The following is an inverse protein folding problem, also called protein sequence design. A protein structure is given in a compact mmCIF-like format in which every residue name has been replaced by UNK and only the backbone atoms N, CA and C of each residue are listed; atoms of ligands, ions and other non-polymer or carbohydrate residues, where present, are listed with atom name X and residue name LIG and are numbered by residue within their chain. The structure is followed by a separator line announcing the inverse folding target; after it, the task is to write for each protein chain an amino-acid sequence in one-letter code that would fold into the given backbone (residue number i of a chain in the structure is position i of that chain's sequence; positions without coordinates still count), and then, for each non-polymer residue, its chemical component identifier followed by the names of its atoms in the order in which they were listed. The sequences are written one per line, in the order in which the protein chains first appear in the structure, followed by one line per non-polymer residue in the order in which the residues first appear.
data_IF_983422105488
#
_entry.id   IF_983422105488
#
_cell.length_a   1.000
_cell.length_b   1.000
_cell.length_c   1.000
_cell.angle_alpha   90.00
_cell.angle_beta   90.00
_cell.angle_gamma   90.00
#
_symmetry.space_group_name_H-M   'P 1'
#
loop_
_entity.id
_entity.type
_entity.pdbx_description
1 polymer ?
2 non-polymer ?
3 non-polymer ?
4 non-polymer ?
5 water ?
#
# COMPACT_ATOMS: atom_id res chain seq x y z
N UNK A 10 -11.12 -14.94 -4.92
CA UNK A 10 -9.72 -14.95 -5.43
C UNK A 10 -9.22 -13.54 -5.73
N UNK A 11 -8.04 -13.27 -5.19
CA UNK A 11 -7.32 -12.03 -5.48
C UNK A 11 -6.66 -12.23 -6.84
N UNK A 12 -6.82 -11.28 -7.78
CA UNK A 12 -6.34 -11.56 -9.16
C UNK A 12 -4.82 -11.61 -9.31
N UNK A 13 -4.33 -12.43 -10.23
CA UNK A 13 -2.91 -12.51 -10.49
C UNK A 13 -2.49 -11.20 -11.18
N UNK A 14 -1.19 -10.91 -11.20
CA UNK A 14 -0.69 -9.76 -11.94
C UNK A 14 -0.89 -9.91 -13.45
N UNK A 15 -1.16 -8.82 -14.13
CA UNK A 15 -1.30 -8.81 -15.60
C UNK A 15 0.03 -8.69 -16.38
N UNK A 16 1.13 -8.38 -15.69
CA UNK A 16 2.42 -8.16 -16.34
C UNK A 16 3.14 -9.44 -16.71
N UNK A 17 4.31 -9.33 -17.39
CA UNK A 17 5.04 -10.51 -17.87
C UNK A 17 5.72 -11.40 -16.82
N UNK A 18 6.08 -10.86 -15.65
CA UNK A 18 6.94 -11.59 -14.71
C UNK A 18 6.11 -12.35 -13.68
N UNK A 19 6.61 -13.50 -13.27
CA UNK A 19 6.11 -14.16 -12.06
C UNK A 19 6.40 -13.30 -10.86
N UNK A 20 5.68 -13.54 -9.77
CA UNK A 20 5.72 -12.70 -8.59
C UNK A 20 5.95 -13.52 -7.33
N UNK A 21 6.91 -13.06 -6.52
CA UNK A 21 7.23 -13.68 -5.24
C UNK A 21 6.89 -12.75 -4.10
N UNK A 22 7.02 -13.24 -2.87
CA UNK A 22 6.68 -12.44 -1.73
C UNK A 22 7.33 -12.96 -0.46
N UNK A 23 7.78 -12.05 0.40
CA UNK A 23 8.28 -12.45 1.69
C UNK A 23 8.05 -11.32 2.64
N UNK A 24 8.41 -11.57 3.92
CA UNK A 24 8.31 -10.57 4.96
C UNK A 24 9.68 -10.25 5.54
N UNK A 25 9.88 -8.96 5.88
CA UNK A 25 11.12 -8.44 6.43
C UNK A 25 10.80 -7.60 7.66
N UNK A 26 11.40 -7.93 8.78
CA UNK A 26 11.30 -7.07 9.95
C UNK A 26 12.69 -6.79 10.47
N UNK A 27 13.10 -5.52 10.42
CA UNK A 27 14.40 -5.10 10.91
C UNK A 27 14.40 -3.61 11.25
N UNK A 28 14.81 -3.20 12.46
CA UNK A 28 15.12 -4.09 13.60
C UNK A 28 13.86 -4.77 14.17
N UNK A 29 14.05 -5.51 15.27
CA UNK A 29 12.97 -6.26 15.93
C UNK A 29 11.97 -5.42 16.75
N UNK A 30 12.22 -4.12 16.84
CA UNK A 30 11.48 -3.28 17.78
C UNK A 30 10.25 -2.68 17.10
N UNK A 31 9.43 -2.02 17.93
CA UNK A 31 8.28 -1.24 17.45
C UNK A 31 8.65 0.10 16.82
N UNK A 32 9.94 0.42 16.77
CA UNK A 32 10.48 1.49 15.96
C UNK A 32 11.12 1.01 14.65
N UNK A 33 11.51 -0.27 14.60
CA UNK A 33 12.07 -0.86 13.39
C UNK A 33 11.08 -0.92 12.24
N UNK A 34 11.55 -1.31 11.06
CA UNK A 34 10.71 -1.50 9.84
C UNK A 34 10.11 -2.91 9.76
N UNK A 35 8.86 -3.00 9.32
CA UNK A 35 8.17 -4.28 9.05
C UNK A 35 7.53 -4.04 7.71
N UNK A 36 7.78 -4.91 6.76
CA UNK A 36 7.19 -4.74 5.43
C UNK A 36 6.92 -6.10 4.78
N UNK A 37 5.99 -6.12 3.84
CA UNK A 37 5.81 -7.26 2.97
C UNK A 37 6.34 -6.88 1.59
N UNK A 38 7.23 -7.73 1.08
CA UNK A 38 7.91 -7.51 -0.15
C UNK A 38 7.23 -8.31 -1.27
N UNK A 39 6.90 -7.63 -2.35
CA UNK A 39 6.51 -8.27 -3.61
C UNK A 39 7.56 -7.93 -4.66
N UNK A 40 7.99 -8.93 -5.43
CA UNK A 40 9.10 -8.77 -6.34
C UNK A 40 9.01 -9.69 -7.55
N UNK A 41 9.63 -9.25 -8.65
CA UNK A 41 9.70 -10.13 -9.81
C UNK A 41 10.52 -11.37 -9.44
N UNK A 42 9.89 -12.54 -9.57
CA UNK A 42 10.57 -13.80 -9.31
C UNK A 42 10.83 -14.55 -10.61
N UNK A 43 11.65 -15.58 -10.50
CA UNK A 43 11.83 -16.56 -11.56
C UNK A 43 10.48 -17.25 -11.73
N UNK A 44 10.26 -17.92 -12.86
CA UNK A 44 9.13 -18.85 -12.95
C UNK A 44 9.42 -19.97 -11.94
N UNK A 45 8.40 -20.37 -11.19
CA UNK A 45 8.61 -21.27 -10.05
C UNK A 45 7.37 -22.02 -9.59
N UNK A 46 7.57 -22.95 -8.66
CA UNK A 46 6.56 -23.87 -8.16
C UNK A 46 6.39 -23.85 -6.62
N UNK A 47 6.71 -22.72 -6.01
CA UNK A 47 6.48 -22.54 -4.58
C UNK A 47 4.98 -22.39 -4.30
N UNK A 48 4.60 -22.63 -3.05
CA UNK A 48 3.23 -22.38 -2.57
C UNK A 48 2.92 -20.89 -2.63
N UNK A 49 1.65 -20.55 -2.82
CA UNK A 49 1.21 -19.16 -2.72
C UNK A 49 1.26 -18.63 -1.26
N UNK A 50 1.08 -17.34 -1.12
CA UNK A 50 1.30 -16.65 0.16
C UNK A 50 0.02 -16.60 0.96
N UNK A 51 0.12 -16.97 2.23
CA UNK A 51 -1.00 -16.87 3.19
C UNK A 51 -1.37 -15.41 3.35
N UNK A 52 -2.62 -15.07 3.08
CA UNK A 52 -3.06 -13.68 2.94
C UNK A 52 -3.10 -12.94 4.26
N UNK A 53 -3.70 -13.55 5.28
CA UNK A 53 -3.77 -12.93 6.60
C UNK A 53 -3.16 -13.95 7.55
N UNK A 54 -1.86 -13.82 7.87
CA UNK A 54 -1.11 -14.94 8.40
C UNK A 54 -1.10 -15.14 9.93
N UNK A 55 -1.84 -14.36 10.71
CA UNK A 55 -1.97 -14.63 12.16
C UNK A 55 -3.36 -14.38 12.66
N UNK A 56 -3.76 -15.13 13.68
CA UNK A 56 -5.07 -14.95 14.29
C UNK A 56 -5.29 -13.53 14.80
N UNK A 57 -4.22 -12.89 15.25
CA UNK A 57 -4.35 -11.62 15.92
C UNK A 57 -4.86 -10.53 14.96
N UNK A 58 -4.51 -10.61 13.68
CA UNK A 58 -5.05 -9.68 12.68
C UNK A 58 -6.58 -9.74 12.60
N UNK A 59 -7.13 -10.95 12.67
CA UNK A 59 -8.57 -11.12 12.66
C UNK A 59 -9.23 -10.53 13.89
N UNK A 60 -8.64 -10.77 15.05
CA UNK A 60 -9.08 -10.16 16.32
C UNK A 60 -9.06 -8.63 16.23
N UNK A 61 -7.97 -8.11 15.72
CA UNK A 61 -7.84 -6.69 15.42
C UNK A 61 -8.87 -6.15 14.44
N UNK A 62 -9.10 -6.85 13.33
CA UNK A 62 -10.14 -6.42 12.37
C UNK A 62 -11.52 -6.34 13.03
N UNK A 63 -11.79 -7.26 13.94
CA UNK A 63 -13.03 -7.24 14.69
C UNK A 63 -13.16 -6.02 15.58
N UNK A 64 -12.06 -5.66 16.23
CA UNK A 64 -12.00 -4.47 17.05
C UNK A 64 -12.25 -3.24 16.17
N UNK A 65 -11.57 -3.19 15.03
CA UNK A 65 -11.81 -2.15 14.00
C UNK A 65 -13.27 -2.04 13.57
N UNK A 66 -13.90 -3.16 13.27
CA UNK A 66 -15.31 -3.16 12.88
C UNK A 66 -16.31 -2.85 14.02
N UNK A 67 -15.88 -2.88 15.28
CA UNK A 67 -16.76 -2.60 16.43
C UNK A 67 -17.71 -3.73 16.79
N UNK A 68 -17.36 -4.94 16.37
CA UNK A 68 -18.23 -6.10 16.51
C UNK A 68 -17.85 -6.90 17.73
N UNK A 69 -18.75 -7.81 18.13
CA UNK A 69 -18.47 -8.83 19.16
C UNK A 69 -17.23 -9.63 18.74
N UNK A 70 -16.31 -9.88 19.67
CA UNK A 70 -15.07 -10.64 19.37
C UNK A 70 -15.22 -12.06 18.80
N UNK A 71 -16.45 -12.61 18.83
CA UNK A 71 -16.79 -13.81 18.07
C UNK A 71 -16.69 -13.62 16.55
N UNK A 72 -16.93 -12.40 16.06
CA UNK A 72 -16.72 -12.05 14.65
C UNK A 72 -15.25 -12.25 14.26
N UNK A 73 -14.35 -12.05 15.22
CA UNK A 73 -12.93 -12.32 15.02
C UNK A 73 -12.68 -13.74 14.58
N UNK A 74 -13.12 -14.67 15.42
CA UNK A 74 -13.03 -16.10 15.08
C UNK A 74 -13.84 -16.51 13.84
N UNK A 75 -14.95 -15.83 13.57
CA UNK A 75 -15.72 -16.05 12.34
C UNK A 75 -14.91 -15.68 11.12
N UNK A 76 -14.39 -14.46 11.10
CA UNK A 76 -13.51 -14.01 10.00
C UNK A 76 -12.30 -14.92 9.84
N UNK A 77 -11.75 -15.36 10.97
CA UNK A 77 -10.62 -16.27 10.98
C UNK A 77 -10.97 -17.58 10.32
N UNK A 78 -12.15 -18.11 10.64
CA UNK A 78 -12.64 -19.35 10.06
C UNK A 78 -12.86 -19.24 8.55
N UNK A 79 -13.41 -18.12 8.12
CA UNK A 79 -13.77 -17.95 6.70
C UNK A 79 -12.53 -17.67 5.87
N UNK A 80 -11.61 -16.88 6.41
CA UNK A 80 -10.48 -16.36 5.65
C UNK A 80 -9.09 -16.82 6.07
N UNK A 81 -8.98 -17.55 7.19
CA UNK A 81 -7.67 -17.92 7.76
C UNK A 81 -6.71 -18.83 6.99
N UNK A 82 -7.19 -19.52 5.97
CA UNK A 82 -6.30 -20.29 5.10
C UNK A 82 -6.30 -19.79 3.64
N UNK A 83 -6.89 -18.62 3.41
CA UNK A 83 -6.92 -18.04 2.07
C UNK A 83 -5.53 -17.51 1.66
N UNK A 84 -5.19 -17.67 0.38
CA UNK A 84 -3.89 -17.29 -0.12
C UNK A 84 -4.03 -16.22 -1.18
N UNK A 85 -2.92 -15.60 -1.54
CA UNK A 85 -2.88 -14.59 -2.59
C UNK A 85 -1.82 -15.01 -3.61
N UNK A 86 -2.04 -14.75 -4.94
CA UNK A 86 -1.19 -15.39 -5.97
C UNK A 86 0.20 -14.76 -6.13
N UNK A 87 1.01 -14.95 -5.09
CA UNK A 87 2.41 -14.59 -5.06
C UNK A 87 3.10 -15.74 -4.40
N UNK A 88 4.23 -16.15 -4.96
CA UNK A 88 4.88 -17.35 -4.52
C UNK A 88 5.72 -17.03 -3.30
N UNK A 89 5.51 -17.78 -2.22
CA UNK A 89 6.16 -17.48 -0.92
C UNK A 89 7.64 -17.79 -1.03
N UNK A 90 8.50 -16.81 -0.74
CA UNK A 90 9.96 -17.00 -0.72
C UNK A 90 10.60 -17.54 -2.00
N UNK A 91 10.01 -17.28 -3.17
CA UNK A 91 10.60 -17.74 -4.42
C UNK A 91 11.79 -16.85 -4.74
N UNK A 92 12.76 -17.35 -5.53
CA UNK A 92 13.95 -16.55 -5.74
C UNK A 92 13.68 -15.31 -6.60
N UNK A 93 14.44 -14.24 -6.33
CA UNK A 93 14.34 -13.01 -7.11
C UNK A 93 14.87 -13.23 -8.52
N UNK A 94 14.13 -12.72 -9.51
CA UNK A 94 14.54 -12.80 -10.90
C UNK A 94 15.78 -11.90 -11.07
N UNK A 95 16.94 -12.51 -11.35
CA UNK A 95 18.19 -11.76 -11.34
C UNK A 95 18.45 -11.01 -12.65
N UNK A 96 19.48 -10.15 -12.62
CA UNK A 96 19.99 -9.49 -13.82
C UNK A 96 19.22 -8.27 -14.30
N UNK A 97 18.47 -7.62 -13.42
CA UNK A 97 17.86 -6.33 -13.74
C UNK A 97 17.70 -5.49 -12.49
N UNK A 98 17.91 -4.18 -12.63
CA UNK A 98 17.60 -3.22 -11.57
C UNK A 98 16.11 -2.86 -11.64
N UNK A 99 15.40 -3.09 -10.54
CA UNK A 99 13.96 -2.88 -10.48
C UNK A 99 13.62 -1.56 -9.78
N UNK A 100 12.75 -0.73 -10.40
CA UNK A 100 12.17 0.39 -9.62
C UNK A 100 11.45 -0.10 -8.38
N UNK A 101 11.33 0.78 -7.37
CA UNK A 101 10.79 0.42 -6.04
C UNK A 101 9.57 1.28 -5.69
N UNK A 102 8.47 0.63 -5.31
CA UNK A 102 7.33 1.28 -4.70
C UNK A 102 7.36 1.01 -3.17
N UNK A 103 7.14 2.05 -2.38
CA UNK A 103 6.82 1.90 -0.96
C UNK A 103 5.31 2.14 -0.86
N UNK A 104 4.58 1.14 -0.39
CA UNK A 104 3.15 1.24 -0.28
C UNK A 104 2.66 1.37 1.17
N UNK A 105 1.77 2.34 1.40
CA UNK A 105 1.17 2.59 2.74
C UNK A 105 -0.33 2.23 2.85
N UNK A 106 -0.63 1.41 3.84
CA UNK A 106 -2.01 0.92 4.04
C UNK A 106 -2.96 1.90 4.72
N UNK A 107 -4.24 1.58 4.72
CA UNK A 107 -5.27 2.42 5.30
C UNK A 107 -5.40 2.16 6.80
N UNK A 108 -6.29 2.92 7.41
CA UNK A 108 -6.62 2.74 8.80
C UNK A 108 -7.46 1.49 8.88
N UNK A 109 -7.17 0.65 9.86
CA UNK A 109 -7.84 -0.63 10.01
C UNK A 109 -7.22 -1.78 9.23
N UNK A 110 -6.27 -1.47 8.35
CA UNK A 110 -5.60 -2.47 7.52
C UNK A 110 -4.25 -2.83 8.12
N UNK A 111 -3.43 -3.51 7.33
CA UNK A 111 -2.08 -3.90 7.71
C UNK A 111 -1.35 -4.27 6.43
N UNK A 112 -0.13 -4.81 6.52
CA UNK A 112 0.73 -4.89 5.33
C UNK A 112 0.25 -5.78 4.18
N UNK A 113 -0.59 -6.76 4.51
CA UNK A 113 -0.86 -7.85 3.60
C UNK A 113 -2.12 -7.64 2.76
N UNK A 114 -2.84 -6.55 3.02
CA UNK A 114 -4.20 -6.39 2.49
C UNK A 114 -4.27 -5.59 1.19
N UNK A 115 -3.12 -5.32 0.58
CA UNK A 115 -3.08 -4.69 -0.78
C UNK A 115 -2.18 -5.47 -1.75
N UNK A 116 -2.34 -6.79 -1.71
CA UNK A 116 -1.58 -7.69 -2.56
C UNK A 116 -2.06 -7.63 -4.03
N UNK A 117 -3.32 -7.29 -4.25
CA UNK A 117 -3.76 -7.10 -5.65
C UNK A 117 -2.91 -6.01 -6.35
N UNK A 118 -2.70 -4.89 -5.66
CA UNK A 118 -1.81 -3.85 -6.19
C UNK A 118 -0.37 -4.31 -6.20
N UNK A 119 0.11 -4.88 -5.08
CA UNK A 119 1.51 -5.29 -4.90
C UNK A 119 1.98 -6.27 -5.97
N UNK A 120 1.15 -7.30 -6.16
CA UNK A 120 1.37 -8.33 -7.15
C UNK A 120 1.39 -7.79 -8.55
N UNK A 121 0.43 -6.93 -8.90
CA UNK A 121 0.36 -6.47 -10.30
C UNK A 121 1.56 -5.57 -10.66
N UNK A 122 1.94 -4.69 -9.72
CA UNK A 122 3.17 -3.90 -9.85
C UNK A 122 4.39 -4.80 -10.02
N UNK A 123 4.60 -5.73 -9.08
CA UNK A 123 5.70 -6.67 -9.18
C UNK A 123 5.72 -7.41 -10.50
N UNK A 124 4.55 -7.87 -10.96
CA UNK A 124 4.45 -8.59 -12.23
C UNK A 124 4.84 -7.74 -13.43
N UNK A 125 4.80 -6.40 -13.30
CA UNK A 125 5.33 -5.50 -14.34
C UNK A 125 6.77 -5.00 -14.09
N UNK A 126 7.41 -5.49 -13.03
CA UNK A 126 8.84 -5.28 -12.81
C UNK A 126 9.22 -4.29 -11.72
N UNK A 127 8.35 -4.09 -10.74
CA UNK A 127 8.65 -3.30 -9.56
C UNK A 127 8.89 -4.22 -8.37
N UNK A 128 9.72 -3.77 -7.45
CA UNK A 128 9.77 -4.33 -6.13
C UNK A 128 8.83 -3.43 -5.33
N UNK A 129 7.91 -4.02 -4.60
CA UNK A 129 6.97 -3.25 -3.79
C UNK A 129 7.24 -3.59 -2.34
N UNK A 130 7.42 -2.58 -1.50
CA UNK A 130 7.55 -2.77 -0.07
C UNK A 130 6.30 -2.21 0.60
N UNK A 131 5.38 -3.10 1.00
CA UNK A 131 4.19 -2.71 1.71
C UNK A 131 4.51 -2.66 3.20
N UNK A 132 4.56 -1.46 3.76
CA UNK A 132 4.92 -1.28 5.16
C UNK A 132 3.76 -1.63 6.08
N UNK A 133 4.09 -2.09 7.30
CA UNK A 133 3.14 -2.19 8.39
C UNK A 133 3.49 -1.09 9.39
N UNK A 134 2.54 -0.22 9.62
CA UNK A 134 2.76 0.97 10.39
C UNK A 134 2.55 0.60 11.84
N UNK A 135 3.37 1.18 12.69
CA UNK A 135 3.30 0.97 14.13
C UNK A 135 2.75 2.21 14.85
N UNK A 136 1.96 3.02 14.12
CA UNK A 136 1.36 4.24 14.67
C UNK A 136 0.03 3.99 15.36
N UNK A 137 -0.37 2.72 15.41
CA UNK A 137 -1.64 2.26 15.97
C UNK A 137 -2.80 2.60 15.05
N UNK A 138 -2.52 2.81 13.76
CA UNK A 138 -3.56 2.87 12.75
C UNK A 138 -3.84 1.45 12.20
N UNK A 139 -2.89 0.52 12.26
CA UNK A 139 -3.16 -0.85 11.79
C UNK A 139 -4.16 -1.50 12.74
N UNK A 140 -4.98 -2.40 12.22
CA UNK A 140 -5.91 -3.17 13.03
C UNK A 140 -5.14 -3.93 14.10
N UNK A 141 -4.02 -4.48 13.65
CA UNK A 141 -3.02 -5.10 14.50
C UNK A 141 -1.66 -5.02 13.81
N UNK A 142 -0.61 -5.12 14.61
CA UNK A 142 0.74 -5.34 14.14
C UNK A 142 1.52 -5.86 15.34
N UNK A 143 2.77 -6.23 15.12
CA UNK A 143 3.52 -6.80 16.21
C UNK A 143 4.99 -6.51 16.06
N UNK A 144 5.72 -6.81 17.13
CA UNK A 144 7.14 -6.55 17.23
C UNK A 144 7.69 -7.41 18.37
N UNK A 145 8.96 -7.24 18.69
CA UNK A 145 9.55 -8.00 19.79
C UNK A 145 10.16 -7.04 20.80
N UNK A 146 10.00 -7.36 22.08
CA UNK A 146 10.47 -6.53 23.18
C UNK A 146 11.98 -6.56 23.38
N UNK A 147 12.60 -7.68 23.04
CA UNK A 147 14.04 -7.83 23.19
C UNK A 147 14.57 -8.91 22.25
N UNK A 148 15.90 -9.00 22.19
CA UNK A 148 16.55 -9.88 21.22
C UNK A 148 16.15 -11.33 21.44
N UNK A 149 16.12 -11.78 22.70
CA UNK A 149 15.71 -13.15 23.02
C UNK A 149 14.27 -13.41 22.61
N UNK A 150 13.37 -12.46 22.83
CA UNK A 150 11.97 -12.61 22.42
C UNK A 150 11.84 -12.65 20.86
N UNK A 151 12.69 -11.90 20.16
CA UNK A 151 12.79 -12.07 18.72
C UNK A 151 13.22 -13.50 18.37
N UNK A 152 14.33 -13.95 18.94
CA UNK A 152 14.88 -15.31 18.68
C UNK A 152 13.86 -16.45 18.81
N UNK A 153 13.22 -16.59 19.96
CA UNK A 153 12.19 -17.64 20.15
C UNK A 153 10.85 -17.35 19.47
N UNK A 154 10.65 -16.12 18.99
CA UNK A 154 9.47 -15.76 18.22
C UNK A 154 8.27 -15.41 19.08
N UNK A 155 8.51 -14.93 20.30
CA UNK A 155 7.44 -14.52 21.20
C UNK A 155 6.99 -13.11 20.84
N UNK A 156 5.85 -13.01 20.17
CA UNK A 156 5.35 -11.75 19.65
C UNK A 156 4.62 -10.92 20.71
N UNK A 157 4.84 -9.61 20.64
CA UNK A 157 4.05 -8.61 21.37
C UNK A 157 3.18 -7.86 20.35
N UNK A 158 1.87 -7.80 20.62
CA UNK A 158 0.90 -7.32 19.64
C UNK A 158 0.41 -5.93 19.99
N UNK A 159 0.26 -5.07 18.98
CA UNK A 159 -0.29 -3.72 19.15
C UNK A 159 -1.55 -3.62 18.36
N UNK A 160 -2.65 -3.28 19.03
CA UNK A 160 -3.94 -3.17 18.35
C UNK A 160 -4.26 -1.70 18.07
N UNK A 161 -5.16 -1.49 17.10
CA UNK A 161 -5.66 -0.16 16.75
C UNK A 161 -6.04 0.68 17.97
N UNK A 162 -5.63 1.94 17.96
CA UNK A 162 -5.98 2.94 18.97
C UNK A 162 -7.26 3.68 18.53
N UNK A 163 -8.27 3.73 19.39
CA UNK A 163 -9.48 4.54 19.15
C UNK A 163 -9.33 5.90 19.87
N UNK A 164 -9.73 6.98 19.20
CA UNK A 164 -9.50 8.34 19.69
C UNK A 164 -10.77 9.02 20.11
N UNK A 165 -10.65 9.97 21.04
CA UNK A 165 -11.74 10.89 21.35
C UNK A 165 -11.77 12.05 20.36
N UNK A 166 -12.91 12.71 20.26
CA UNK A 166 -13.09 13.89 19.39
C UNK A 166 -11.97 14.93 19.53
N UNK A 167 -11.62 15.27 20.76
CA UNK A 167 -10.63 16.32 21.04
C UNK A 167 -9.20 15.92 20.61
N UNK A 168 -8.91 14.62 20.57
CA UNK A 168 -7.60 14.10 20.11
C UNK A 168 -7.41 14.04 18.59
N UNK A 169 -8.51 13.94 17.85
CA UNK A 169 -8.47 13.65 16.40
C UNK A 169 -7.46 14.47 15.62
N UNK A 170 -7.60 15.78 15.64
CA UNK A 170 -6.76 16.64 14.79
C UNK A 170 -5.30 16.36 15.11
N UNK A 171 -5.03 16.52 16.39
CA UNK A 171 -3.75 16.33 17.03
C UNK A 171 -3.12 14.95 16.72
N UNK A 172 -3.80 13.85 17.08
CA UNK A 172 -3.21 12.51 16.96
C UNK A 172 -3.12 12.02 15.50
N UNK A 173 -4.12 12.32 14.67
CA UNK A 173 -4.04 11.91 13.27
C UNK A 173 -2.82 12.47 12.56
N UNK A 174 -2.53 13.74 12.82
CA UNK A 174 -1.35 14.36 12.29
C UNK A 174 -0.07 13.72 12.81
N UNK A 175 -0.02 13.37 14.09
CA UNK A 175 1.15 12.63 14.60
C UNK A 175 1.34 11.33 13.89
N UNK A 176 0.24 10.61 13.71
CA UNK A 176 0.24 9.31 13.07
C UNK A 176 0.73 9.36 11.63
N UNK A 177 0.18 10.30 10.85
CA UNK A 177 0.60 10.48 9.44
C UNK A 177 2.08 10.86 9.34
N UNK A 178 2.56 11.59 10.34
CA UNK A 178 3.96 11.98 10.38
C UNK A 178 4.85 10.79 10.77
N UNK A 179 4.43 10.03 11.78
CA UNK A 179 5.04 8.72 12.06
C UNK A 179 5.02 7.78 10.87
N UNK A 180 3.93 7.77 10.13
CA UNK A 180 3.83 7.00 8.88
C UNK A 180 4.86 7.40 7.83
N UNK A 181 5.03 8.71 7.68
CA UNK A 181 6.01 9.25 6.73
C UNK A 181 7.40 8.75 7.11
N UNK A 182 7.71 8.87 8.39
CA UNK A 182 8.97 8.43 8.92
C UNK A 182 9.18 6.96 8.67
N UNK A 183 8.12 6.16 8.78
CA UNK A 183 8.23 4.73 8.52
C UNK A 183 8.47 4.43 7.04
N UNK A 184 7.89 5.22 6.14
CA UNK A 184 8.19 5.05 4.72
C UNK A 184 9.61 5.34 4.39
N UNK A 185 10.12 6.47 4.88
CA UNK A 185 11.51 6.85 4.72
C UNK A 185 12.49 5.82 5.26
N UNK A 186 12.15 5.20 6.38
CA UNK A 186 13.12 4.30 7.02
C UNK A 186 13.21 2.97 6.26
N UNK A 187 12.04 2.41 5.96
CA UNK A 187 11.92 1.28 5.05
C UNK A 187 12.65 1.51 3.72
N UNK A 188 12.63 2.74 3.20
CA UNK A 188 13.41 3.04 2.00
C UNK A 188 14.91 2.96 2.28
N UNK A 189 15.37 3.57 3.35
CA UNK A 189 16.80 3.46 3.70
C UNK A 189 17.21 1.99 3.94
N UNK A 190 16.33 1.22 4.56
CA UNK A 190 16.62 -0.20 4.79
C UNK A 190 16.83 -0.94 3.46
N UNK A 191 15.95 -0.72 2.51
CA UNK A 191 16.04 -1.40 1.22
C UNK A 191 17.29 -0.97 0.47
N UNK A 192 17.58 0.32 0.50
CA UNK A 192 18.82 0.82 -0.09
C UNK A 192 20.08 0.26 0.56
N UNK A 193 20.05 0.07 1.89
CA UNK A 193 21.18 -0.57 2.59
C UNK A 193 21.34 -2.00 2.14
N UNK A 194 20.21 -2.69 2.08
CA UNK A 194 20.16 -4.04 1.57
C UNK A 194 20.61 -4.11 0.10
N UNK A 195 20.21 -3.15 -0.72
CA UNK A 195 20.68 -3.08 -2.10
C UNK A 195 22.19 -2.92 -2.17
N UNK A 196 22.77 -2.09 -1.31
CA UNK A 196 24.24 -1.96 -1.28
C UNK A 196 24.96 -3.21 -0.72
N UNK A 197 24.22 -4.10 -0.06
CA UNK A 197 24.76 -5.36 0.44
C UNK A 197 25.02 -5.38 1.93
N UNK A 198 24.45 -4.44 2.66
CA UNK A 198 24.59 -4.42 4.10
C UNK A 198 23.94 -5.66 4.71
N UNK A 199 24.72 -6.50 5.42
CA UNK A 199 24.07 -7.65 6.07
C UNK A 199 22.97 -7.20 7.05
N UNK A 200 21.84 -7.89 7.02
CA UNK A 200 20.68 -7.55 7.81
C UNK A 200 20.10 -8.85 8.34
N UNK A 201 20.04 -8.99 9.65
CA UNK A 201 19.38 -10.12 10.27
C UNK A 201 17.88 -9.86 10.38
N UNK A 202 17.09 -10.58 9.57
CA UNK A 202 15.63 -10.53 9.66
C UNK A 202 15.19 -11.10 11.00
N UNK A 203 14.39 -10.34 11.76
CA UNK A 203 13.93 -10.81 13.08
C UNK A 203 12.87 -11.90 12.93
N UNK A 204 12.21 -11.93 11.78
CA UNK A 204 11.45 -13.09 11.35
C UNK A 204 12.50 -14.04 10.77
N UNK A 205 12.42 -15.30 11.09
CA UNK A 205 13.47 -16.27 10.76
C UNK A 205 12.93 -17.10 9.62
N UNK A 206 13.04 -16.56 8.40
CA UNK A 206 12.43 -17.13 7.20
C UNK A 206 13.46 -17.61 6.18
N UNK A 207 13.06 -18.53 5.32
CA UNK A 207 13.97 -19.06 4.29
C UNK A 207 13.95 -18.15 3.08
N UNK A 208 14.56 -16.98 3.24
CA UNK A 208 14.71 -16.05 2.14
C UNK A 208 16.00 -15.27 2.33
N UNK A 209 16.91 -15.43 1.38
CA UNK A 209 18.20 -14.79 1.43
C UNK A 209 18.09 -13.35 0.93
N UNK A 210 18.20 -12.40 1.85
CA UNK A 210 18.23 -10.98 1.52
C UNK A 210 19.39 -10.55 0.60
N UNK A 211 20.47 -11.33 0.56
CA UNK A 211 21.59 -11.03 -0.34
C UNK A 211 21.25 -11.13 -1.84
N UNK A 212 20.16 -11.81 -2.18
CA UNK A 212 19.57 -11.77 -3.53
C UNK A 212 19.24 -10.34 -3.99
N UNK A 213 18.81 -9.51 -3.05
CA UNK A 213 18.43 -8.14 -3.34
C UNK A 213 19.61 -7.19 -3.56
N UNK A 214 20.82 -7.59 -3.16
CA UNK A 214 22.00 -6.79 -3.41
C UNK A 214 22.07 -6.40 -4.91
N UNK A 215 22.38 -5.13 -5.17
CA UNK A 215 22.48 -4.59 -6.54
C UNK A 215 21.27 -4.84 -7.46
N UNK A 216 20.06 -4.88 -6.89
CA UNK A 216 18.82 -5.20 -7.63
C UNK A 216 17.78 -4.08 -7.69
N UNK A 217 18.09 -2.95 -7.08
CA UNK A 217 17.17 -1.82 -6.98
C UNK A 217 17.76 -0.75 -7.86
N UNK A 218 16.93 -0.18 -8.73
CA UNK A 218 17.30 1.01 -9.46
C UNK A 218 17.14 2.14 -8.45
N UNK A 219 18.27 2.62 -7.92
CA UNK A 219 18.28 3.43 -6.70
C UNK A 219 17.65 4.82 -6.85
N UNK A 220 17.58 5.34 -8.08
CA UNK A 220 17.01 6.65 -8.36
C UNK A 220 15.50 6.61 -8.57
N UNK A 221 14.97 5.45 -8.94
CA UNK A 221 13.56 5.34 -9.40
C UNK A 221 12.67 4.79 -8.30
N UNK A 222 12.11 5.70 -7.53
CA UNK A 222 11.41 5.36 -6.30
C UNK A 222 10.15 6.20 -6.22
N UNK A 223 9.02 5.53 -5.99
CA UNK A 223 7.74 6.17 -5.81
C UNK A 223 7.11 5.72 -4.49
N UNK A 224 6.16 6.50 -3.97
CA UNK A 224 5.35 6.08 -2.81
C UNK A 224 3.88 6.05 -3.19
N UNK A 225 3.18 4.98 -2.82
CA UNK A 225 1.77 4.82 -3.17
C UNK A 225 1.00 4.43 -1.92
N UNK A 226 -0.23 4.89 -1.80
CA UNK A 226 -1.00 4.46 -0.62
C UNK A 226 -2.46 4.72 -0.67
N UNK A 227 -3.20 3.95 0.12
CA UNK A 227 -4.67 4.02 0.18
C UNK A 227 -5.17 4.63 1.47
N UNK A 228 -6.06 5.62 1.35
CA UNK A 228 -6.84 6.18 2.47
C UNK A 228 -5.93 7.02 3.39
N UNK A 229 -5.77 6.65 4.66
CA UNK A 229 -4.69 7.21 5.54
C UNK A 229 -3.34 7.11 4.79
N UNK A 230 -3.09 5.99 4.13
CA UNK A 230 -1.93 5.85 3.28
C UNK A 230 -1.80 6.80 2.09
N UNK A 231 -2.91 7.31 1.60
CA UNK A 231 -2.91 8.36 0.55
C UNK A 231 -2.42 9.69 1.14
N UNK A 232 -2.84 9.98 2.37
CA UNK A 232 -2.25 11.12 3.09
C UNK A 232 -0.77 10.89 3.37
N UNK A 233 -0.45 9.66 3.78
CA UNK A 233 0.94 9.29 4.04
C UNK A 233 1.82 9.58 2.80
N UNK A 234 1.34 9.27 1.61
CA UNK A 234 2.03 9.62 0.34
C UNK A 234 2.48 11.03 0.35
N UNK A 235 1.53 11.93 0.60
CA UNK A 235 1.79 13.37 0.51
C UNK A 235 2.75 13.91 1.63
N UNK A 236 2.57 13.47 2.87
CA UNK A 236 3.50 13.86 3.91
C UNK A 236 4.93 13.36 3.57
N UNK A 237 5.03 12.10 3.15
CA UNK A 237 6.28 11.47 2.74
C UNK A 237 6.97 12.29 1.64
N UNK A 238 6.28 12.55 0.52
CA UNK A 238 6.83 13.36 -0.56
C UNK A 238 7.41 14.67 -0.10
N UNK A 239 6.65 15.37 0.75
CA UNK A 239 7.06 16.66 1.27
C UNK A 239 8.33 16.53 2.14
N UNK A 240 8.44 15.39 2.85
CA UNK A 240 9.56 15.14 3.79
C UNK A 240 10.80 14.48 3.20
N UNK A 241 10.68 13.86 2.03
CA UNK A 241 11.75 13.00 1.54
C UNK A 241 11.78 13.06 0.00
N UNK A 242 12.78 13.73 -0.52
CA UNK A 242 12.95 13.92 -1.96
C UNK A 242 13.46 12.69 -2.68
N UNK A 243 13.87 11.66 -1.94
CA UNK A 243 14.28 10.42 -2.61
C UNK A 243 13.10 9.81 -3.38
N UNK A 244 11.88 10.03 -2.88
CA UNK A 244 10.67 9.63 -3.58
C UNK A 244 10.45 10.63 -4.70
N UNK A 245 10.37 10.14 -5.94
CA UNK A 245 10.29 11.00 -7.12
C UNK A 245 8.87 11.31 -7.57
N UNK A 246 7.91 10.46 -7.27
CA UNK A 246 6.51 10.81 -7.48
C UNK A 246 5.65 10.00 -6.55
N UNK A 247 4.40 10.44 -6.37
CA UNK A 247 3.40 9.74 -5.54
C UNK A 247 2.06 9.49 -6.23
N UNK A 248 1.40 8.41 -5.78
CA UNK A 248 0.04 8.08 -6.19
C UNK A 248 -0.80 7.84 -4.95
N UNK A 249 -1.82 8.69 -4.77
CA UNK A 249 -2.70 8.56 -3.62
C UNK A 249 -4.00 7.88 -4.05
N UNK A 250 -4.25 6.70 -3.50
CA UNK A 250 -5.49 5.93 -3.79
C UNK A 250 -6.54 6.29 -2.74
N UNK A 251 -7.56 7.02 -3.19
CA UNK A 251 -8.68 7.49 -2.38
C UNK A 251 -8.20 8.05 -1.01
N UNK A 252 -7.42 9.13 -1.09
CA UNK A 252 -6.77 9.68 0.07
C UNK A 252 -7.77 10.29 1.02
N UNK A 253 -7.60 10.01 2.31
CA UNK A 253 -8.29 10.72 3.37
C UNK A 253 -7.32 11.85 3.78
N UNK A 254 -7.68 13.11 3.54
CA UNK A 254 -6.72 14.21 3.67
C UNK A 254 -6.61 14.81 5.09
N UNK A 255 -7.56 14.49 5.95
CA UNK A 255 -7.66 15.07 7.29
C UNK A 255 -6.34 15.09 8.10
N UNK A 256 -5.57 13.99 8.09
CA UNK A 256 -4.36 13.99 8.96
C UNK A 256 -3.27 15.06 8.68
N UNK A 257 -3.23 15.52 7.43
CA UNK A 257 -2.22 16.45 6.97
C UNK A 257 -2.31 17.82 7.64
N UNK A 258 -1.17 18.38 7.99
CA UNK A 258 -1.11 19.78 8.37
C UNK A 258 -1.37 20.75 7.23
N UNK A 259 -1.80 21.97 7.57
CA UNK A 259 -2.04 23.01 6.57
C UNK A 259 -0.78 23.46 5.85
N UNK A 260 0.36 23.31 6.51
CA UNK A 260 1.65 23.61 5.91
C UNK A 260 2.05 22.72 4.72
N UNK A 261 1.56 21.47 4.64
CA UNK A 261 2.12 20.53 3.64
C UNK A 261 1.65 20.80 2.22
N UNK A 262 0.52 21.47 2.07
CA UNK A 262 -0.20 21.48 0.80
C UNK A 262 0.61 22.16 -0.28
N UNK A 263 1.29 23.23 0.08
CA UNK A 263 2.21 23.93 -0.81
C UNK A 263 3.66 23.38 -0.84
N UNK A 264 3.93 22.22 -0.24
CA UNK A 264 5.31 21.74 -0.03
C UNK A 264 5.54 20.35 -0.67
N UNK A 265 5.03 20.14 -1.90
CA UNK A 265 5.09 18.86 -2.58
C UNK A 265 5.64 19.12 -4.00
N UNK A 266 6.98 19.19 -4.11
CA UNK A 266 7.54 19.43 -5.45
C UNK A 266 7.35 18.27 -6.43
N UNK A 267 7.25 17.03 -5.93
CA UNK A 267 7.10 15.86 -6.81
C UNK A 267 5.74 15.76 -7.53
N UNK A 268 5.73 15.17 -8.75
CA UNK A 268 4.50 14.67 -9.41
C UNK A 268 3.61 13.83 -8.48
N UNK A 269 2.32 14.15 -8.50
CA UNK A 269 1.31 13.53 -7.63
C UNK A 269 -0.01 13.22 -8.40
N UNK A 270 -0.42 11.95 -8.30
CA UNK A 270 -1.60 11.43 -8.98
C UNK A 270 -2.66 11.02 -7.96
N UNK A 271 -3.87 11.57 -8.12
CA UNK A 271 -5.01 11.16 -7.28
C UNK A 271 -5.94 10.22 -8.03
N UNK A 272 -6.13 9.00 -7.50
CA UNK A 272 -7.11 8.05 -8.04
C UNK A 272 -8.19 7.81 -6.97
N UNK A 273 -9.39 8.28 -7.28
CA UNK A 273 -10.48 8.33 -6.32
C UNK A 273 -11.55 7.29 -6.64
N UNK A 274 -12.31 6.91 -5.62
CA UNK A 274 -13.53 6.10 -5.80
C UNK A 274 -14.65 7.08 -6.06
N UNK A 275 -15.78 6.59 -6.53
CA UNK A 275 -16.88 7.50 -6.82
C UNK A 275 -17.62 7.90 -5.54
N UNK A 276 -17.88 6.94 -4.67
CA UNK A 276 -18.77 7.15 -3.55
C UNK A 276 -18.10 7.53 -2.23
N UNK A 277 -16.78 7.43 -2.12
CA UNK A 277 -16.10 7.84 -0.87
C UNK A 277 -15.97 9.34 -0.68
N UNK A 278 -15.81 10.07 -1.78
CA UNK A 278 -15.26 11.41 -1.68
C UNK A 278 -16.32 12.40 -1.30
N UNK A 279 -15.88 13.59 -0.95
CA UNK A 279 -16.76 14.61 -0.47
C UNK A 279 -16.03 15.96 -0.47
N UNK A 280 -16.79 17.09 -0.53
CA UNK A 280 -16.16 18.39 -0.74
C UNK A 280 -14.95 18.69 0.14
N UNK A 281 -15.10 18.56 1.46
CA UNK A 281 -14.01 18.83 2.43
C UNK A 281 -12.72 18.15 2.04
N UNK A 282 -12.84 16.90 1.59
CA UNK A 282 -11.69 16.10 1.19
C UNK A 282 -11.14 16.52 -0.16
N UNK A 283 -12.02 16.72 -1.14
CA UNK A 283 -11.59 17.17 -2.48
C UNK A 283 -10.96 18.57 -2.43
N UNK A 284 -11.52 19.47 -1.62
CA UNK A 284 -10.94 20.82 -1.44
C UNK A 284 -9.48 20.76 -1.03
N UNK A 285 -9.15 19.83 -0.13
CA UNK A 285 -7.79 19.65 0.32
C UNK A 285 -6.92 19.10 -0.81
N UNK A 286 -7.45 18.16 -1.58
CA UNK A 286 -6.71 17.65 -2.75
C UNK A 286 -6.36 18.78 -3.69
N UNK A 287 -7.35 19.64 -3.95
CA UNK A 287 -7.17 20.80 -4.80
C UNK A 287 -6.17 21.83 -4.25
N UNK A 288 -5.99 21.90 -2.94
CA UNK A 288 -4.96 22.75 -2.34
C UNK A 288 -3.52 22.30 -2.69
N UNK A 289 -3.35 21.03 -3.01
CA UNK A 289 -2.08 20.52 -3.50
C UNK A 289 -1.73 21.00 -4.90
N UNK A 290 -2.71 21.50 -5.66
CA UNK A 290 -2.49 21.94 -7.04
C UNK A 290 -1.73 23.26 -7.11
N UNK A 291 -0.75 23.30 -8.01
CA UNK A 291 -0.05 24.55 -8.34
C UNK A 291 0.39 24.51 -9.81
N UNK A 292 0.37 25.66 -10.53
CA UNK A 292 0.64 25.60 -11.99
C UNK A 292 2.05 25.14 -12.37
N UNK A 293 3.04 25.55 -11.57
CA UNK A 293 4.41 25.10 -11.73
C UNK A 293 4.62 23.59 -11.49
N UNK A 294 3.65 22.92 -10.86
CA UNK A 294 3.78 21.50 -10.47
C UNK A 294 2.84 20.59 -11.26
N UNK A 295 3.13 19.30 -11.16
CA UNK A 295 2.43 18.27 -11.91
C UNK A 295 1.37 17.55 -11.06
N UNK A 296 0.09 17.71 -11.42
CA UNK A 296 -1.00 16.97 -10.77
C UNK A 296 -2.07 16.48 -11.73
N UNK A 297 -2.54 15.27 -11.45
CA UNK A 297 -3.62 14.63 -12.18
C UNK A 297 -4.57 14.01 -11.16
N UNK A 298 -5.84 14.00 -11.50
CA UNK A 298 -6.87 13.30 -10.75
C UNK A 298 -7.84 12.56 -11.69
N UNK A 299 -8.18 11.32 -11.30
CA UNK A 299 -9.29 10.58 -11.91
C UNK A 299 -10.17 9.95 -10.86
N UNK A 300 -11.36 9.57 -11.32
CA UNK A 300 -12.38 8.98 -10.48
C UNK A 300 -12.96 7.78 -11.23
N UNK A 301 -12.87 6.62 -10.61
CA UNK A 301 -13.37 5.37 -11.19
C UNK A 301 -14.87 5.30 -10.95
N UNK A 302 -15.63 5.22 -12.05
CA UNK A 302 -17.09 5.19 -12.00
C UNK A 302 -17.63 3.99 -11.24
N UNK A 303 -18.65 4.22 -10.43
CA UNK A 303 -19.33 3.17 -9.65
C UNK A 303 -18.49 2.43 -8.60
N UNK A 304 -17.35 2.99 -8.21
CA UNK A 304 -16.44 2.35 -7.23
C UNK A 304 -16.65 2.82 -5.81
N UNK A 305 -16.28 1.96 -4.85
CA UNK A 305 -16.27 2.32 -3.41
C UNK A 305 -14.86 2.36 -2.84
N UNK A 306 -14.74 3.02 -1.70
CA UNK A 306 -13.48 3.12 -0.96
C UNK A 306 -12.72 1.80 -0.81
N UNK A 307 -13.44 0.69 -0.64
CA UNK A 307 -12.83 -0.62 -0.48
C UNK A 307 -12.38 -1.27 -1.79
N UNK A 308 -12.73 -0.71 -2.94
CA UNK A 308 -12.24 -1.23 -4.23
C UNK A 308 -10.72 -1.33 -4.36
N UNK A 309 -9.98 -0.46 -3.69
CA UNK A 309 -8.51 -0.49 -3.67
C UNK A 309 -7.88 -1.54 -2.73
N UNK A 310 -8.61 -2.06 -1.77
CA UNK A 310 -8.06 -3.11 -0.90
C UNK A 310 -8.56 -4.51 -1.31
N UNK A 311 -7.90 -5.52 -0.74
CA UNK A 311 -8.07 -6.92 -1.14
C UNK A 311 -9.39 -7.54 -0.72
N UNK A 312 -10.06 -6.97 0.28
CA UNK A 312 -11.37 -7.48 0.68
C UNK A 312 -12.45 -7.29 -0.39
N UNK A 313 -12.25 -6.41 -1.35
CA UNK A 313 -13.14 -6.32 -2.50
C UNK A 313 -13.19 -7.61 -3.32
N UNK A 314 -12.21 -8.51 -3.13
CA UNK A 314 -12.17 -9.83 -3.76
C UNK A 314 -12.46 -11.03 -2.83
N UNK A 315 -12.80 -10.77 -1.57
CA UNK A 315 -12.93 -11.84 -0.56
C UNK A 315 -14.30 -12.51 -0.47
N UNK A 316 -15.37 -11.85 -0.96
CA UNK A 316 -16.74 -12.38 -0.92
C UNK A 316 -17.39 -12.32 -2.29
N UNK A 317 -18.57 -12.92 -2.40
CA UNK A 317 -19.39 -12.87 -3.62
C UNK A 317 -19.93 -11.47 -3.90
N UNK A 318 -20.54 -11.32 -5.08
CA UNK A 318 -21.07 -10.04 -5.53
C UNK A 318 -22.11 -9.47 -4.59
N UNK A 319 -23.04 -10.30 -4.16
CA UNK A 319 -24.19 -9.84 -3.38
C UNK A 319 -23.79 -9.43 -1.96
N UNK A 320 -23.08 -10.31 -1.25
CA UNK A 320 -22.63 -10.00 0.11
C UNK A 320 -21.62 -8.84 0.09
N UNK A 321 -20.76 -8.81 -0.92
CA UNK A 321 -19.79 -7.74 -1.05
C UNK A 321 -20.41 -6.37 -1.21
N UNK A 322 -21.48 -6.30 -2.00
CA UNK A 322 -22.17 -5.04 -2.25
C UNK A 322 -22.94 -4.61 -1.01
N UNK A 323 -23.56 -5.58 -0.36
CA UNK A 323 -24.19 -5.37 0.96
C UNK A 323 -23.26 -4.77 2.01
N UNK A 324 -22.01 -5.19 2.04
CA UNK A 324 -21.03 -4.76 3.06
C UNK A 324 -20.18 -3.56 2.64
N UNK A 325 -20.41 -3.05 1.43
CA UNK A 325 -19.63 -1.95 0.85
C UNK A 325 -18.16 -2.32 0.61
N UNK A 326 -17.90 -3.62 0.36
CA UNK A 326 -16.61 -4.11 -0.14
C UNK A 326 -16.50 -4.00 -1.65
N UNK A 327 -17.64 -4.07 -2.34
CA UNK A 327 -17.72 -3.94 -3.77
C UNK A 327 -18.65 -2.80 -4.12
N UNK A 328 -18.41 -2.19 -5.28
CA UNK A 328 -19.27 -1.18 -5.85
C UNK A 328 -20.06 -1.79 -6.98
N UNK A 329 -20.71 -0.95 -7.77
CA UNK A 329 -21.49 -1.38 -8.93
C UNK A 329 -20.58 -1.86 -10.05
N UNK A 330 -19.38 -1.32 -10.10
CA UNK A 330 -18.35 -1.76 -11.04
C UNK A 330 -17.74 -3.08 -10.58
N UNK A 331 -17.31 -3.89 -11.52
CA UNK A 331 -16.62 -5.14 -11.23
C UNK A 331 -15.26 -4.85 -10.59
N UNK A 332 -14.95 -5.58 -9.52
CA UNK A 332 -13.74 -5.33 -8.75
C UNK A 332 -12.46 -5.57 -9.55
N UNK A 333 -12.45 -6.57 -10.43
CA UNK A 333 -11.32 -6.74 -11.35
C UNK A 333 -11.16 -5.57 -12.32
N UNK A 334 -12.26 -5.11 -12.92
CA UNK A 334 -12.20 -3.94 -13.80
C UNK A 334 -11.72 -2.71 -13.00
N UNK A 335 -12.27 -2.51 -11.80
CA UNK A 335 -11.87 -1.39 -10.97
C UNK A 335 -10.36 -1.35 -10.77
N UNK A 336 -9.83 -2.45 -10.21
CA UNK A 336 -8.41 -2.51 -9.83
C UNK A 336 -7.47 -2.48 -11.03
N UNK A 337 -7.89 -3.08 -12.15
CA UNK A 337 -7.13 -3.02 -13.41
C UNK A 337 -6.93 -1.58 -13.84
N UNK A 338 -8.00 -0.79 -13.76
CA UNK A 338 -7.94 0.63 -14.18
C UNK A 338 -7.01 1.47 -13.31
N UNK A 339 -7.09 1.24 -12.00
CA UNK A 339 -6.23 1.90 -11.03
C UNK A 339 -4.75 1.53 -11.22
N UNK A 340 -4.48 0.25 -11.39
CA UNK A 340 -3.11 -0.23 -11.60
C UNK A 340 -2.52 0.22 -12.94
N UNK A 341 -3.27 0.08 -14.01
CA UNK A 341 -2.76 0.48 -15.31
C UNK A 341 -2.48 1.99 -15.37
N UNK A 342 -3.42 2.81 -14.88
CA UNK A 342 -3.20 4.26 -14.79
C UNK A 342 -1.92 4.57 -14.00
N UNK A 343 -1.81 3.95 -12.81
CA UNK A 343 -0.62 4.02 -11.97
C UNK A 343 0.66 3.69 -12.73
N UNK A 344 0.64 2.58 -13.45
CA UNK A 344 1.82 2.18 -14.28
C UNK A 344 2.21 3.23 -15.32
N UNK A 345 1.24 3.82 -16.01
CA UNK A 345 1.55 4.87 -17.01
C UNK A 345 2.18 6.10 -16.28
N UNK A 346 1.58 6.49 -15.16
CA UNK A 346 2.09 7.62 -14.37
C UNK A 346 3.52 7.36 -13.89
N UNK A 347 3.76 6.17 -13.33
CA UNK A 347 5.12 5.79 -12.91
C UNK A 347 6.12 5.86 -14.07
N UNK A 348 5.78 5.24 -15.20
CA UNK A 348 6.66 5.29 -16.38
C UNK A 348 7.03 6.74 -16.76
N UNK A 349 6.04 7.61 -16.84
CA UNK A 349 6.30 8.99 -17.17
C UNK A 349 7.25 9.65 -16.16
N UNK A 350 6.93 9.51 -14.87
CA UNK A 350 7.62 10.33 -13.86
C UNK A 350 8.86 9.70 -13.24
N UNK A 351 9.04 8.37 -13.39
CA UNK A 351 10.32 7.70 -13.07
C UNK A 351 11.20 7.46 -14.28
N UNK A 352 10.74 7.84 -15.47
CA UNK A 352 11.51 7.68 -16.70
C UNK A 352 11.75 6.23 -17.08
N UNK A 353 10.73 5.39 -16.89
CA UNK A 353 10.85 3.97 -17.23
C UNK A 353 10.72 3.79 -18.75
N UNK A 354 11.46 2.83 -19.29
CA UNK A 354 11.46 2.55 -20.75
C UNK A 354 10.80 1.18 -21.00
N UNK A 355 9.49 1.16 -20.70
CA UNK A 355 8.61 0.01 -20.81
C UNK A 355 7.43 0.41 -21.73
N UNK A 356 6.38 -0.41 -21.77
CA UNK A 356 5.19 -0.16 -22.61
C UNK A 356 3.96 0.43 -21.86
N UNK A 357 4.17 1.00 -20.67
CA UNK A 357 3.06 1.40 -19.81
C UNK A 357 2.40 2.66 -20.32
N UNK A 358 3.13 3.45 -21.12
CA UNK A 358 2.54 4.61 -21.82
C UNK A 358 1.33 4.27 -22.73
N UNK A 359 1.05 2.99 -22.97
CA UNK A 359 -0.21 2.59 -23.61
C UNK A 359 -1.45 3.00 -22.79
N UNK A 360 -1.29 3.20 -21.47
CA UNK A 360 -2.37 3.63 -20.57
C UNK A 360 -2.30 5.13 -20.20
N UNK A 361 -1.60 5.92 -21.02
CA UNK A 361 -1.61 7.39 -20.85
C UNK A 361 -3.02 7.97 -20.86
N UNK A 362 -3.92 7.43 -21.69
CA UNK A 362 -5.31 7.86 -21.76
C UNK A 362 -6.08 7.69 -20.42
N UNK A 363 -5.70 6.69 -19.61
CA UNK A 363 -6.29 6.50 -18.27
C UNK A 363 -5.93 7.62 -17.30
N UNK A 364 -4.70 8.13 -17.39
CA UNK A 364 -4.24 9.22 -16.53
C UNK A 364 -5.17 10.42 -16.67
N UNK A 365 -5.61 10.68 -17.91
CA UNK A 365 -6.46 11.82 -18.24
C UNK A 365 -7.96 11.47 -18.09
N UNK A 366 -8.29 10.30 -17.51
CA UNK A 366 -9.66 9.83 -17.36
C UNK A 366 -10.39 9.56 -18.66
N UNK A 367 -9.65 9.14 -19.69
CA UNK A 367 -10.23 8.84 -21.01
C UNK A 367 -10.53 7.33 -21.10
N UNK A 368 -11.60 6.93 -20.43
CA UNK A 368 -12.15 5.58 -20.47
C UNK A 368 -13.62 5.65 -20.09
N UNK A 369 -14.44 4.75 -20.65
CA UNK A 369 -15.88 4.76 -20.34
C UNK A 369 -16.18 4.56 -18.84
N UNK A 370 -15.26 3.91 -18.12
CA UNK A 370 -15.35 3.76 -16.65
C UNK A 370 -14.59 4.76 -15.81
N UNK A 371 -14.11 5.85 -16.40
CA UNK A 371 -13.38 6.84 -15.62
C UNK A 371 -13.99 8.22 -15.78
N UNK A 372 -13.77 9.01 -14.74
CA UNK A 372 -14.18 10.41 -14.74
C UNK A 372 -12.88 11.19 -14.60
N UNK A 373 -12.61 12.08 -15.57
CA UNK A 373 -11.49 13.03 -15.36
C UNK A 373 -11.77 13.94 -14.16
N UNK A 374 -10.76 14.23 -13.35
CA UNK A 374 -10.97 15.06 -12.16
C UNK A 374 -11.94 14.35 -11.22
N UNK A 375 -13.00 15.04 -10.84
CA UNK A 375 -13.93 14.51 -9.87
C UNK A 375 -15.39 14.80 -10.25
N UNK A 376 -16.28 13.96 -9.73
CA UNK A 376 -17.73 14.18 -9.73
C UNK A 376 -18.22 15.11 -8.60
N UNK A 377 -17.36 15.40 -7.61
CA UNK A 377 -17.74 16.22 -6.44
C UNK A 377 -17.64 17.69 -6.82
N UNK A 378 -18.70 18.47 -6.62
CA UNK A 378 -18.63 19.92 -6.81
C UNK A 378 -18.12 20.62 -5.55
N UNK A 379 -17.33 21.67 -5.73
CA UNK A 379 -16.75 22.42 -4.60
C UNK A 379 -16.87 23.92 -4.87
N UNK A 380 -18.11 24.40 -4.94
CA UNK A 380 -18.43 25.83 -5.06
C UNK A 380 -19.68 26.16 -4.25
X LIG B 1 -17.45 4.39 -0.04
X LIG C 1 -17.91 17.88 3.12
X LIG D 1 13.90 14.05 5.02
X LIG E 1 -12.36 12.20 12.26
X LIG E 1 -12.43 10.68 12.31
X LIG E 1 -13.35 10.21 13.44
X LIG E 1 -12.11 8.42 9.49
X LIG E 1 -10.99 7.65 9.53
X LIG E 1 -10.43 7.04 8.36
X LIG E 1 -9.43 6.33 8.35
X LIG E 1 -10.60 6.67 5.94
X LIG E 1 -12.29 8.06 7.08
X LIG E 1 -13.97 9.46 8.15
X LIG E 1 -12.88 10.11 10.97
X LIG E 1 -12.29 8.82 10.78
X LIG E 1 -11.14 7.29 7.17
X LIG E 1 -12.85 8.25 6.00
X LIG E 1 -12.75 8.63 8.25
X LIG E 1 -12.75 12.57 13.07
X LIG E 1 -11.42 12.48 12.18
X LIG E 1 -12.86 12.53 11.48
X LIG E 1 -11.52 10.33 12.50
X LIG E 1 -12.81 9.82 14.16
X LIG E 1 -13.85 10.96 13.79
X LIG E 1 -13.97 9.53 13.11
X LIG E 1 -10.55 7.52 10.37
X LIG E 1 -10.54 5.70 6.07
X LIG E 1 -9.73 7.03 5.75
X LIG E 1 -11.20 6.86 5.20
X LIG E 1 -14.57 9.24 8.89
X LIG E 1 -13.72 10.40 8.21
X LIG E 1 -14.43 9.29 7.31
X LIG E 1 -13.86 10.03 10.95
X LIG E 1 -12.61 10.70 10.24
#
# INVERSE_FOLDING_TARGET
MAAASFGQTKIPRGNGPYSVGCTDLMFDHTNKGTFLRLYYPSQDNDRLDTLWIPNKEYFWGLSKFLGTHWLMGNILRLLFGSMTTPANWNSPLRPGEKYPLVVFSHGLGAFRTLYSAIGIDLASHGFIVAAVEHRDRSASATYYFKDQSAAEIGDKSWLYLRTLKQEEETHIRNEQVRQRAKECSQALSLILDIDHGKPVKNALDLKFDMEQLKDSIDREKIAVIGHSFGGATVIQTLSEDQRFRCGIALDAWMFPLGDEVYSRIPQPLFFINSEYFQYPANIIKMKKCYSPDKERKMITIRGSVHQNFADFTFATGKIIGHMLKLKGDIDSNVAIDLSNKASLAFLQKHLGLHKDFDQWDCLIEGDDENLIPGTNINTTNQHHHHHH
CL CL
CL CL
CA CA
6HP C1 C2 C3 C6 C7 C8 O9 C11 C12 C15 C4 O5 N10 O13 N14 H18 H17 H16 H19 H22 H21 H20 H25 H27 H28 H26 H31 H30 H29 H23 H24
#
